data_IF_234818297580
#
_entry.id   IF_234818297580
#
_cell.length_a   1.000
_cell.length_b   1.000
_cell.length_c   1.000
_cell.angle_alpha   90.00
_cell.angle_beta   90.00
_cell.angle_gamma   90.00
#
_symmetry.space_group_name_H-M   'P 1'
#
loop_
_entity.id
_entity.type
_entity.pdbx_description
1 polymer ?
#
# COMPACT_ATOMS: atom_id res chain seq x y z
N UNK A 1 11.38 8.61 3.55
CA UNK A 1 10.42 7.98 4.66
C UNK A 1 10.65 6.93 5.19
N UNK A 2 10.19 6.67 6.46
CA UNK A 2 10.77 5.73 7.64
C UNK A 2 10.10 4.22 7.75
N UNK A 3 8.19 4.68 7.37
CA UNK A 3 6.90 3.79 7.38
C UNK A 3 6.61 3.95 5.82
N UNK A 4 6.13 2.54 5.17
CA UNK A 4 5.47 2.37 4.02
C UNK A 4 4.15 2.02 4.69
N UNK A 5 2.96 2.38 4.37
CA UNK A 5 1.92 0.83 4.79
C UNK A 5 1.65 0.59 2.93
N UNK A 6 0.96 -0.94 3.28
CA UNK A 6 1.38 -1.47 1.62
C UNK A 6 -0.40 -1.86 2.14
N UNK A 7 -1.57 -1.45 0.89
CA UNK A 7 -2.94 -2.64 0.47
C UNK A 7 -2.37 -3.29 -0.92
N UNK A 8 -2.73 -4.59 -0.53
CA UNK A 8 -2.31 -5.62 -1.40
C UNK A 8 -3.34 -7.01 -0.74
N UNK A 9 -3.49 -7.54 -2.08
CA UNK A 9 -4.18 -8.71 -1.52
C UNK A 9 -4.46 -9.68 -0.83
N UNK A 10 -5.31 -10.34 -0.05
CA UNK A 10 -5.73 -11.33 0.51
C UNK A 10 -5.62 -12.83 0.00
N UNK A 11 -5.77 -12.35 -1.62
CA UNK A 11 -5.01 -13.88 -2.44
C UNK A 11 -3.76 -13.31 -3.26
N UNK A 12 -3.59 -14.42 -4.06
CA UNK A 12 -2.19 -14.51 -4.94
C UNK A 12 -2.62 -13.90 -6.44
N UNK A 13 -3.75 -13.86 -6.36
CA UNK A 13 -4.24 -13.42 -7.85
C UNK A 13 -3.86 -14.52 -9.03
N UNK A 14 -3.89 -14.70 -10.35
CA UNK A 14 -3.69 -15.59 -11.15
C UNK A 14 -2.53 -15.50 -11.75
N UNK A 15 -1.64 -14.89 -11.67
CA UNK A 15 -0.52 -14.33 -12.78
C UNK A 15 1.22 -14.17 -10.93
N UNK A 16 1.80 -15.33 -11.21
CA UNK A 16 2.50 -15.42 -10.41
C UNK A 16 3.89 -14.25 -10.18
N UNK A 17 3.35 -13.15 -11.24
CA UNK A 17 4.52 -11.76 -11.31
C UNK A 17 3.79 -11.30 -9.87
N UNK A 18 2.85 -11.05 -9.50
CA UNK A 18 2.35 -10.10 -8.58
C UNK A 18 2.46 -10.95 -7.37
N UNK A 19 3.18 -12.17 -7.06
CA UNK A 19 3.52 -12.98 -6.16
C UNK A 19 5.38 -12.40 -5.96
N UNK A 20 5.74 -12.30 -6.93
CA UNK A 20 7.29 -11.91 -6.74
C UNK A 20 7.68 -10.45 -6.48
N UNK A 21 6.48 -9.53 -7.15
CA UNK A 21 6.35 -8.30 -7.12
C UNK A 21 6.25 -7.86 -5.36
N UNK A 22 5.20 -8.47 -5.08
CA UNK A 22 4.96 -8.25 -3.49
C UNK A 22 6.31 -8.70 -2.59
N UNK A 23 6.92 -10.08 -2.81
CA UNK A 23 8.71 -10.52 -2.29
C UNK A 23 9.63 -9.01 -2.32
N UNK A 24 9.46 -8.53 -4.17
CA UNK A 24 10.71 -7.53 -3.85
C UNK A 24 9.98 -6.25 -3.45
N UNK A 25 9.31 -6.19 -3.13
CA UNK A 25 8.53 -5.34 -2.39
C UNK A 25 9.10 -5.33 -1.08
N UNK A 26 8.82 -6.44 -0.24
CA UNK A 26 9.02 -6.38 0.91
C UNK A 26 10.76 -7.16 1.43
N UNK A 27 11.57 -7.13 0.32
CA UNK A 27 12.93 -7.12 0.37
C UNK A 27 13.39 -5.65 0.42
N UNK A 28 12.86 -4.95 -0.53
CA UNK A 28 13.14 -3.71 -0.67
C UNK A 28 13.17 -2.99 0.61
N UNK A 29 12.01 -2.76 0.86
CA UNK A 29 11.68 -2.54 2.08
C UNK A 29 12.59 -2.36 3.74
N UNK A 30 12.77 -4.06 3.47
CA UNK A 30 13.91 -4.16 5.16
C UNK A 30 14.84 -3.59 4.38
N UNK A 31 15.73 -4.22 3.02
CA UNK A 31 16.96 -3.45 2.90
C UNK A 31 17.33 -2.30 2.82
N UNK A 32 16.30 -0.82 2.74
CA UNK A 32 16.29 -0.23 2.77
C UNK A 32 16.25 0.57 4.40
N UNK A 33 15.45 -0.17 5.52
CA UNK A 33 15.58 0.28 6.92
C UNK A 33 14.45 0.84 6.79
N UNK A 34 13.08 0.93 6.17
CA UNK A 34 11.73 1.15 5.90
C UNK A 34 11.03 0.22 6.85
N UNK A 35 9.89 0.42 7.66
CA UNK A 35 9.33 -0.53 8.01
C UNK A 35 7.98 -0.65 7.66
N UNK A 36 8.08 -1.61 7.24
CA UNK A 36 6.35 -1.89 6.45
C UNK A 36 5.52 -1.95 7.13
N UNK A 37 3.94 -0.98 6.99
CA UNK A 37 2.74 -1.09 7.56
C UNK A 37 2.00 -2.30 6.89
N UNK A 38 1.26 -3.01 7.60
CA UNK A 38 0.44 -3.68 6.83
C UNK A 38 -1.17 -4.06 7.51
N UNK A 39 -1.68 -5.01 6.83
CA UNK A 39 -2.96 -5.56 7.09
C UNK A 39 -3.09 -6.51 8.34
N UNK A 40 -2.05 -7.25 8.95
CA UNK A 40 -1.65 -7.96 9.69
C UNK A 40 -1.64 -9.52 8.98
N UNK A 41 -2.26 -9.74 8.21
CA UNK A 41 -2.58 -11.39 7.75
C UNK A 41 -1.00 -11.87 6.98
N UNK A 42 -1.88 -13.45 7.01
CA UNK A 42 -0.62 -14.41 6.38
C UNK A 42 -1.50 -14.99 4.72
N UNK A 43 -2.14 -14.23 4.23
CA UNK A 43 -2.51 -15.13 3.06
C UNK A 43 -2.55 -14.11 2.16
N UNK A 44 -2.23 -14.53 0.95
CA UNK A 44 -2.13 -13.59 -0.49
C UNK A 44 -0.93 -12.94 -0.44
N UNK A 45 -0.96 -11.98 -0.94
CA UNK A 45 0.06 -10.84 -1.46
C UNK A 45 -0.08 -10.13 -0.23
N UNK A 46 -0.36 -10.28 1.18
CA UNK A 46 0.09 -9.68 2.18
C UNK A 46 0.87 -10.46 3.10
N UNK A 47 0.77 -11.99 3.29
CA UNK A 47 1.80 -13.11 3.69
C UNK A 47 2.72 -12.85 2.75
N UNK A 48 3.49 -12.35 1.59
CA UNK A 48 4.43 -12.74 0.28
C UNK A 48 5.12 -11.22 1.04
N UNK A 49 4.33 -10.18 0.98
CA UNK A 49 5.54 -9.04 1.41
C UNK A 49 5.42 -9.53 2.85
N UNK A 50 4.92 -9.23 3.62
CA UNK A 50 5.42 -9.72 5.28
C UNK A 50 6.11 -10.19 5.31
N UNK A 51 6.51 -11.52 4.87
CA UNK A 51 7.48 -12.74 4.60
C UNK A 51 8.80 -12.50 4.32
N UNK A 52 8.75 -11.69 3.07
CA UNK A 52 9.91 -11.48 2.53
C UNK A 52 11.01 -9.96 2.91
N UNK A 53 10.42 -9.39 4.03
CA UNK A 53 10.42 -8.38 4.88
C UNK A 53 11.75 -9.12 6.00
N UNK A 54 10.76 -9.86 6.58
CA UNK A 54 10.81 -10.28 7.91
C UNK A 54 12.53 -11.33 7.46
N UNK A 55 12.21 -12.06 6.67
CA UNK A 55 13.27 -13.05 5.62
C UNK A 55 14.72 -11.94 5.20
N UNK A 56 14.60 -10.89 5.53
CA UNK A 56 15.73 -9.40 5.26
C UNK A 56 15.92 -9.18 6.58
N UNK A 57 15.21 -9.39 8.07
CA UNK A 57 15.61 -8.49 9.18
C UNK A 57 14.70 -7.27 9.43
N UNK A 58 13.93 -7.08 8.34
CA UNK A 58 13.10 -5.48 8.07
C UNK A 58 11.82 -5.71 9.75
N UNK A 59 11.77 -4.60 9.87
CA UNK A 59 10.54 -4.14 10.77
C UNK A 59 9.36 -4.31 10.08
N UNK A 60 7.92 -5.28 10.82
CA UNK A 60 7.35 -5.55 10.09
C UNK A 60 6.02 -5.31 11.25
N UNK A 61 5.39 -4.32 11.06
CA UNK A 61 3.77 -3.87 11.86
C UNK A 61 2.38 -3.90 10.98
N UNK A 62 1.69 -5.20 11.84
CA UNK A 62 0.96 -5.61 11.41
C UNK A 62 -0.43 -4.97 11.93
N UNK A 63 -1.47 -4.39 11.42
CA UNK A 63 -2.63 -3.85 12.17
C UNK A 63 -4.10 -4.97 11.72
N UNK A 64 -5.15 -5.46 12.52
CA UNK A 64 -6.03 -6.37 12.00
C UNK A 64 -6.99 -6.28 13.35
N UNK A 65 -8.09 -6.32 12.78
CA UNK A 65 -9.41 -6.10 13.93
C UNK A 65 -9.38 -7.73 14.36
N UNK A 66 -10.15 -7.61 15.84
CA UNK A 66 -10.16 -8.79 16.03
C UNK A 66 -11.01 -9.62 15.68
N UNK A 67 -12.27 -9.26 14.94
CA UNK A 67 -13.15 -10.45 14.15
C UNK A 67 -12.08 -10.63 13.30
N UNK A 68 -11.37 -10.53 12.22
CA UNK A 68 -10.46 -11.08 11.14
C UNK A 68 -9.50 -11.29 11.70
N UNK A 69 -9.00 -11.35 12.70
CA UNK A 69 -7.99 -11.68 13.72
C UNK A 69 -7.26 -13.89 13.22
N UNK A 70 -8.99 -13.97 13.39
CA UNK A 70 -9.10 -15.71 13.51
C UNK A 70 -9.37 -15.96 11.75
N UNK A 71 -10.07 -15.06 11.07
CA UNK A 71 -9.76 -15.54 9.59
C UNK A 71 -8.91 -15.62 8.40
N UNK A 72 -8.01 -14.21 9.05
CA UNK A 72 -6.95 -14.24 8.01
C UNK A 72 -5.90 -14.97 8.58
N UNK A 73 -5.92 -15.67 9.56
CA UNK A 73 -4.57 -15.81 10.29
C UNK A 73 -3.65 -14.92 10.73
N UNK A 74 -3.72 -14.15 11.23
CA UNK A 74 -2.56 -13.33 12.06
C UNK A 74 -1.34 -13.80 12.20
N UNK A 75 -0.35 -12.97 11.70
CA UNK A 75 0.88 -13.48 11.44
C UNK A 75 1.33 -13.89 12.75
N UNK A 76 2.24 -14.73 13.21
CA UNK A 76 2.92 -14.33 14.49
C UNK A 76 4.11 -14.01 14.84
N UNK A 77 4.61 -13.92 13.28
CA UNK A 77 6.50 -13.72 13.80
C UNK A 77 6.26 -12.04 13.29
N UNK A 78 5.59 -11.31 13.21
CA UNK A 78 5.61 -9.68 13.11
C UNK A 78 6.28 -9.44 13.93
N UNK A 79 7.22 -8.23 13.58
CA UNK A 79 7.75 -7.43 14.87
C UNK A 79 6.90 -6.67 15.69
N UNK A 80 5.86 -6.25 15.27
CA UNK A 80 4.77 -5.73 16.22
C UNK A 80 3.23 -6.36 15.34
N UNK A 81 1.84 -6.94 16.33
CA UNK A 81 0.95 -7.04 15.59
C UNK A 81 -0.27 -6.17 16.74
N UNK A 82 -0.64 -4.93 16.16
CA UNK A 82 -1.70 -4.46 16.75
C UNK A 82 -3.14 -5.10 16.68
N UNK A 83 -4.21 -5.26 17.09
CA UNK A 83 -5.11 -5.73 17.37
C UNK A 83 -6.00 -4.95 17.51
N UNK A 84 -7.35 -4.51 16.92
CA UNK A 84 -7.80 -3.88 16.59
C UNK A 84 -9.42 -3.85 16.49
N UNK A 85 -10.26 -2.62 17.33
CA UNK A 85 -11.62 -2.79 17.56
C UNK A 85 -12.60 -2.94 16.04
N UNK A 86 -12.07 -1.93 15.38
CA UNK A 86 -12.54 -2.02 14.30
C UNK A 86 -11.97 -1.24 12.69
N UNK A 87 -12.96 -2.29 11.50
CA UNK A 87 -12.11 -1.25 10.67
C UNK A 87 -11.65 -0.15 10.31
N UNK A 88 -12.37 0.80 10.89
CA UNK A 88 -12.38 2.15 11.09
C UNK A 88 -10.78 2.63 12.16
N UNK A 89 -11.21 1.85 13.25
CA UNK A 89 -9.65 2.06 14.11
C UNK A 89 -8.69 1.35 13.23
N UNK A 90 -9.12 0.15 12.65
CA UNK A 90 -7.44 -0.19 11.60
C UNK A 90 -6.76 0.77 10.57
N UNK A 91 -7.97 1.27 10.21
CA UNK A 91 -6.86 2.06 8.91
C UNK A 91 -6.69 3.45 9.48
N UNK A 92 -7.43 3.81 10.33
CA UNK A 92 -6.54 5.08 11.04
C UNK A 92 -5.06 4.59 11.63
N UNK A 93 -4.69 4.02 12.17
CA UNK A 93 -3.88 3.47 12.40
C UNK A 93 -2.37 3.17 11.59
N UNK A 94 -2.97 2.48 10.48
CA UNK A 94 -2.34 1.90 9.41
C UNK A 94 -2.03 3.82 8.70
N UNK A 95 -3.26 4.59 8.84
CA UNK A 95 -2.27 6.03 8.07
C UNK A 95 -1.34 6.75 8.74
N UNK A 96 -1.72 6.58 10.31
CA UNK A 96 -1.24 7.49 11.22
C UNK A 96 0.34 6.89 11.32
N UNK A 97 0.60 6.02 11.14
CA UNK A 97 1.56 4.89 11.28
C UNK A 97 2.63 4.98 9.97
N UNK A 98 2.18 5.78 8.81
CA UNK A 98 3.07 5.34 7.41
C UNK A 98 3.43 6.86 7.30
N UNK A 99 4.41 7.10 6.69
CA UNK A 99 4.99 8.63 5.71
C UNK A 99 4.64 8.28 4.20
N UNK A 100 4.14 6.84 3.48
CA UNK A 100 3.55 6.70 2.45
C UNK A 100 2.85 5.65 2.50
N UNK A 101 1.99 5.48 1.06
CA UNK A 101 1.07 4.40 0.80
C UNK A 101 1.72 3.75 -0.66
N UNK A 102 1.95 2.30 -0.74
CA UNK A 102 1.96 1.63 -2.15
C UNK A 102 0.99 0.51 -1.76
N UNK A 103 -0.17 0.54 -3.28
CA UNK A 103 -0.63 -0.16 -3.18
C UNK A 103 -0.23 -1.74 -4.43
N UNK A 104 0.01 -2.62 -4.07
CA UNK A 104 -0.20 -3.98 -4.77
C UNK A 104 -1.42 -4.48 -5.38
N UNK A 105 -1.56 -5.46 -6.62
CA UNK A 105 -2.58 -5.44 -7.10
C UNK A 105 -3.57 -6.25 -5.86
N UNK A 106 -4.56 -6.42 -5.90
CA UNK A 106 -5.67 -6.97 -5.17
C UNK A 106 -6.93 -6.54 -5.67
N UNK A 107 -8.47 -6.80 -4.16
CA UNK A 107 -9.45 -6.83 -4.60
C UNK A 107 -10.05 -5.59 -4.02
N UNK A 108 -11.29 -5.55 -3.50
CA UNK A 108 -12.01 -4.46 -3.04
C UNK A 108 -11.75 -3.94 -1.92
N UNK A 109 -10.94 -4.53 -1.09
CA UNK A 109 -10.41 -4.36 0.45
C UNK A 109 -9.55 -3.54 -0.19
N UNK A 110 -8.12 -3.79 -1.30
CA UNK A 110 -7.21 -2.98 -1.34
C UNK A 110 -7.69 -1.64 -2.49
N UNK A 111 -8.48 -1.62 -3.15
CA UNK A 111 -9.33 -0.34 -3.83
C UNK A 111 -9.73 0.86 -2.54
N UNK A 112 -10.37 0.27 -1.21
CA UNK A 112 -11.07 1.05 -0.47
C UNK A 112 -10.33 1.65 0.32
N UNK A 113 -9.17 0.88 0.84
CA UNK A 113 -7.59 1.84 1.42
C UNK A 113 -7.35 2.39 0.11
N UNK A 114 -6.80 2.31 -0.69
CA UNK A 114 -6.52 3.28 -1.48
C UNK A 114 -6.96 4.57 -1.92
N UNK A 115 -8.40 4.32 -2.40
CA UNK A 115 -9.26 5.65 -2.69
C UNK A 115 -9.59 6.09 -1.20
N UNK A 116 -9.47 6.11 -0.47
CA UNK A 116 -9.68 6.21 1.43
C UNK A 116 -8.45 7.18 1.56
N UNK A 117 -7.04 6.63 0.79
CA UNK A 117 -6.13 7.97 1.29
C UNK A 117 -5.94 8.85 0.15
N UNK A 118 -6.24 8.49 -1.15
CA UNK A 118 -6.69 9.56 -2.36
C UNK A 118 -7.35 10.51 -2.06
N UNK A 119 -8.76 9.79 -1.79
CA UNK A 119 -9.26 10.91 -0.96
C UNK A 119 -9.28 11.83 0.13
N UNK A 120 -8.52 11.55 0.89
CA UNK A 120 -8.05 12.63 1.94
C UNK A 120 -6.64 13.45 1.85
N UNK A 121 -5.84 12.93 0.47
CA UNK A 121 -4.87 13.67 0.04
C UNK A 121 -5.79 15.13 -0.91
N UNK A 122 -6.71 14.51 -1.43
CA UNK A 122 -7.32 15.29 -2.40
C UNK A 122 -7.89 16.44 -1.22
N UNK A 123 -8.34 16.12 -0.66
CA UNK A 123 -8.90 17.17 0.38
C UNK A 123 -8.03 18.14 1.59
N UNK A 124 -6.56 17.61 1.29
CA UNK A 124 -5.41 18.41 1.53
C UNK A 124 -5.50 17.81 3.24
N UNK A 125 -6.05 16.45 3.58
CA UNK A 125 -5.57 16.14 5.23
C UNK A 125 -4.36 15.60 5.55
N UNK A 126 -3.42 15.12 3.97
CA UNK A 126 -2.23 14.76 3.91
C UNK A 126 -1.74 15.22 2.73
N UNK A 127 0.05 15.09 2.75
CA UNK A 127 0.53 15.30 2.00
C UNK A 127 1.49 13.81 1.25
N UNK A 128 1.04 12.66 2.19
CA UNK A 128 1.98 11.41 1.80
C UNK A 128 2.04 11.09 0.57
N UNK A 129 3.27 10.37 -0.12
CA UNK A 129 2.91 10.13 -1.22
C UNK A 129 2.07 8.93 -1.64
N UNK A 130 1.35 8.54 -2.90
CA UNK A 130 0.50 7.58 -2.80
C UNK A 130 1.07 6.64 -3.98
N UNK A 131 1.74 5.53 -4.08
CA UNK A 131 2.12 4.63 -5.52
C UNK A 131 1.57 3.43 -5.56
N UNK A 132 0.90 2.97 -6.91
CA UNK A 132 0.67 2.11 -7.67
C UNK A 132 1.98 1.47 -7.88
N UNK A 133 2.56 0.08 -7.71
CA UNK A 133 3.12 -0.78 -7.87
C UNK A 133 2.24 -1.47 -9.49
N UNK A 134 2.23 -1.23 -10.62
CA UNK A 134 1.48 -1.58 -12.04
C UNK A 134 2.13 -2.62 -12.60
N UNK A 135 1.95 -3.71 -11.78
CA UNK A 135 2.80 -5.22 -11.92
C UNK A 135 1.95 -5.67 -13.36
N UNK A 136 1.96 -5.58 -14.51
CA UNK A 136 1.34 -6.46 -15.66
C UNK A 136 0.95 -5.54 -16.04
N UNK A 137 0.07 -4.37 -15.81
CA UNK A 137 -0.67 -3.38 -16.28
C UNK A 137 -1.96 -3.51 -15.36
N UNK A 138 -1.94 -4.00 -14.39
CA UNK A 138 -2.91 -4.07 -13.41
C UNK A 138 -3.95 -3.20 -13.25
N UNK A 139 -3.59 -2.36 -13.02
CA UNK A 139 -3.81 -0.83 -12.63
C UNK A 139 -3.92 0.21 -13.25
N UNK A 140 -3.93 -0.29 -14.73
CA UNK A 140 -4.21 0.50 -15.94
C UNK A 140 -5.51 0.81 -16.17
N UNK A 141 -6.50 0.40 -15.85
CA UNK A 141 -7.92 0.00 -15.72
C UNK A 141 -8.18 1.35 -15.00
N UNK A 142 -8.19 1.36 -13.59
CA UNK A 142 -8.03 2.33 -12.58
C UNK A 142 -7.23 3.15 -12.74
N UNK A 143 -6.31 3.65 -13.37
CA UNK A 143 -5.64 4.79 -14.13
C UNK A 143 -6.14 5.18 -14.88
N UNK A 144 -6.93 4.33 -16.16
CA UNK A 144 -8.19 4.91 -16.75
C UNK A 144 -9.65 5.80 -16.63
N UNK A 145 -9.74 5.07 -15.33
CA UNK A 145 -11.32 5.36 -14.39
C UNK A 145 -10.51 6.79 -13.83
N UNK A 146 -9.38 7.21 -13.49
CA UNK A 146 -9.13 8.40 -12.79
C UNK A 146 -9.16 9.57 -14.24
N UNK A 147 -8.73 9.19 -14.73
CA UNK A 147 -8.73 10.60 -16.39
C UNK A 147 -10.08 10.44 -16.68
N UNK A 148 -10.60 9.34 -16.89
CA UNK A 148 -12.23 9.42 -17.47
C UNK A 148 -12.88 10.24 -16.48
N UNK A 149 -12.40 10.32 -15.17
CA UNK A 149 -13.23 11.35 -13.42
C UNK A 149 -12.73 12.44 -14.12
N UNK A 150 -11.62 12.86 -14.34
CA UNK A 150 -11.16 14.38 -14.73
C UNK A 150 -11.70 14.70 -15.80
N UNK A 151 -11.82 14.14 -17.17
CA UNK A 151 -12.61 14.26 -18.58
C UNK A 151 -13.62 14.57 -18.87
N UNK A 152 -14.61 13.81 -17.67
CA UNK A 152 -16.15 14.72 -17.31
C UNK A 152 -16.23 15.24 -16.27
N UNK A 153 -15.13 15.94 -15.43
CA UNK A 153 -15.45 17.59 -14.46
C UNK A 153 -15.73 17.24 -13.17
N UNK A 154 -15.63 15.18 -12.90
CA UNK A 154 -16.04 15.20 -11.73
C UNK A 154 -14.14 15.44 -10.88
N UNK A 155 -13.21 15.72 -11.22
CA UNK A 155 -12.16 15.62 -10.43
C UNK A 155 -11.23 16.88 -11.28
N UNK A 156 -10.27 17.60 -10.75
CA UNK A 156 -9.51 18.11 -11.17
C UNK A 156 -8.11 17.60 -12.18
N UNK A 157 -8.12 18.35 -12.70
CA UNK A 157 -6.50 17.45 -14.30
C UNK A 157 -4.90 17.35 -13.09
N UNK A 158 -5.33 18.13 -11.84
CA UNK A 158 -4.34 17.95 -10.82
C UNK A 158 -4.28 16.86 -9.87
N UNK A 159 -5.75 16.57 -9.98
CA UNK A 159 -5.77 15.06 -8.91
C UNK A 159 -5.24 14.12 -9.57
N UNK A 160 -4.77 14.04 -10.28
CA UNK A 160 -4.00 13.12 -11.20
C UNK A 160 -2.75 12.73 -10.92
N UNK A 161 -1.66 14.05 -9.96
CA UNK A 161 -0.43 14.10 -9.85
C UNK A 161 -0.56 13.39 -8.29
N UNK A 162 -1.61 12.90 -7.57
CA UNK A 162 -1.49 12.68 -6.56
C UNK A 162 -1.18 11.22 -6.52
N UNK A 163 -1.52 10.09 -7.44
CA UNK A 163 -0.61 9.18 -7.63
C UNK A 163 0.37 9.13 -8.33
N UNK A 164 1.34 8.08 -7.78
CA UNK A 164 2.49 7.90 -8.69
C UNK A 164 2.25 6.19 -9.18
N UNK A 165 2.69 5.77 -10.53
CA UNK A 165 2.61 4.58 -11.17
C UNK A 165 3.99 3.76 -11.54
N UNK A 166 4.51 2.48 -11.23
CA UNK A 166 5.48 2.03 -12.20
C UNK A 166 5.60 0.86 -11.41
N UNK A 167 5.95 -0.02 -12.86
CA UNK A 167 6.18 -1.56 -12.70
C UNK A 167 7.05 -2.62 -12.00
N UNK A 168 8.14 -1.08 -11.71
CA UNK A 168 9.22 -1.88 -10.46
C UNK A 168 9.32 -1.22 -9.18
N UNK A 169 9.66 -1.42 -7.62
CA UNK A 169 9.75 -1.10 -7.07
C UNK A 169 10.88 -0.01 -6.91
N UNK A 170 12.40 -0.17 -7.48
CA UNK A 170 13.35 0.90 -6.89
C UNK A 170 12.52 2.28 -7.84
N UNK A 171 11.95 2.52 -9.27
CA UNK A 171 11.27 3.49 -10.35
C UNK A 171 10.17 3.79 -9.36
N UNK A 172 9.15 2.95 -8.87
CA UNK A 172 7.95 3.36 -8.00
C UNK A 172 8.39 4.65 -6.97
N UNK A 173 9.28 4.08 -5.64
CA UNK A 173 10.18 4.55 -4.67
C UNK A 173 11.01 6.17 -4.94
N UNK A 174 11.57 5.66 -6.37
CA UNK A 174 12.16 6.78 -6.68
C UNK A 174 11.25 8.06 -6.93
N UNK A 175 10.33 7.47 -7.55
CA UNK A 175 8.49 8.68 -8.03
C UNK A 175 8.36 9.42 -6.31
N UNK A 176 8.31 8.32 -5.72
CA UNK A 176 7.70 8.81 -4.44
C UNK A 176 8.43 9.75 -3.50
N UNK A 177 9.82 9.86 -4.24
CA UNK A 177 10.84 10.71 -2.94
C UNK A 177 10.81 11.94 -3.49
N UNK A 178 10.64 11.61 -5.41
CA UNK A 178 10.45 13.27 -6.11
C UNK A 178 9.41 13.78 -5.34
N UNK A 179 8.52 13.40 -5.42
CA UNK A 179 6.53 14.01 -5.07
C UNK A 179 6.98 14.32 -3.95
N UNK A 180 7.79 14.00 -2.57
CA UNK A 180 7.85 14.24 -1.25
C UNK A 180 8.53 15.73 -1.19
N UNK A 181 9.80 15.45 -2.26
CA UNK A 181 10.48 17.03 -2.84
C UNK A 181 9.75 18.61 -2.95
N UNK A 182 8.76 17.92 -3.66
CA UNK A 182 8.54 19.20 -4.51
C UNK A 182 7.34 19.61 -3.59
N UNK A 183 6.50 18.79 -2.91
CA UNK A 183 5.58 19.73 -1.99
C UNK A 183 5.95 20.24 -0.32
N UNK A 184 7.85 19.78 -0.03
CA UNK A 184 8.62 20.73 1.20
C UNK A 184 9.23 21.56 0.58
N UNK A 185 9.31 21.95 -0.87
CA UNK A 185 9.62 23.52 -1.27
C UNK A 185 8.93 24.30 -1.57
#
# INVERSE_FOLDING_TARGET
>A
MKAICVFCGSSNGNDGRYKEAAKALGTFLARSGITLIYGGGTRGLMGEVAEAALRHQGRVVGIIPQFLKDREVAHNRLSELLVVDTMHTRKAKMYEAADGFIALPGGYGTYEELFEVLSWSRVGLHQKPIGLLNVEGFFDPLLHLLRHTVENGFAAPEDLELIVSAEDVPTLYGQMNTFCRRRHS
#
